data_IF_674905102080
#
_entry.id   IF_674905102080
#
_cell.length_a   1.000
_cell.length_b   1.000
_cell.length_c   1.000
_cell.angle_alpha   90.00
_cell.angle_beta   90.00
_cell.angle_gamma   90.00
#
_symmetry.space_group_name_H-M   'P 1'
#
loop_
_entity.id
_entity.type
_entity.pdbx_description
1 polymer ?
#
# COMPACT_ATOMS: atom_id res chain seq x y z
N UNK A 1 29.97 1.07 34.56
CA UNK A 1 30.58 0.91 33.02
C UNK A 1 29.77 -0.10 32.34
N UNK A 2 29.55 -0.74 31.54
CA UNK A 2 29.05 0.85 30.30
C UNK A 2 27.75 0.34 29.37
N UNK A 3 27.27 1.34 28.65
CA UNK A 3 26.31 1.10 27.84
C UNK A 3 26.90 0.16 26.51
N UNK A 4 27.74 -0.32 26.41
CA UNK A 4 28.42 -1.05 25.25
C UNK A 4 27.59 -2.08 24.69
N UNK A 5 27.01 -3.28 25.87
CA UNK A 5 26.51 -4.02 25.75
C UNK A 5 25.06 -4.04 24.86
N UNK A 6 24.32 -3.03 24.52
CA UNK A 6 23.35 -3.05 23.56
C UNK A 6 22.94 -2.09 22.30
N UNK A 7 24.59 -2.01 21.94
CA UNK A 7 24.80 -1.89 20.42
C UNK A 7 24.87 -2.94 19.35
N UNK A 8 25.37 -3.58 20.35
CA UNK A 8 26.12 -5.06 19.36
C UNK A 8 24.64 -5.86 18.56
N UNK A 9 23.72 -5.27 18.94
CA UNK A 9 22.55 -6.32 17.98
C UNK A 9 22.46 -5.66 17.10
N UNK A 10 22.78 -4.49 16.49
CA UNK A 10 22.26 -3.43 15.70
C UNK A 10 23.41 -3.47 14.47
N UNK A 11 24.80 -4.38 14.24
CA UNK A 11 25.84 -4.85 13.70
C UNK A 11 26.04 -6.35 12.74
N UNK A 12 24.46 -7.19 12.69
CA UNK A 12 24.87 -8.26 12.40
C UNK A 12 24.49 -8.47 10.87
N UNK A 13 23.39 -7.46 9.91
CA UNK A 13 22.54 -7.39 9.05
C UNK A 13 23.52 -6.72 7.97
N UNK A 14 24.66 -6.73 7.85
CA UNK A 14 25.87 -6.09 6.80
C UNK A 14 26.61 -7.50 6.59
N UNK A 15 26.85 -8.37 6.63
CA UNK A 15 27.61 -9.45 6.49
C UNK A 15 26.87 -10.66 5.42
N UNK A 16 25.65 -10.66 5.67
CA UNK A 16 25.07 -11.57 4.61
C UNK A 16 24.41 -10.81 3.48
N UNK A 17 25.10 -10.40 2.83
CA UNK A 17 25.10 -10.61 1.41
C UNK A 17 23.40 -10.15 0.66
N UNK A 18 22.46 -9.76 1.63
CA UNK A 18 21.39 -9.10 0.86
C UNK A 18 22.12 -7.77 0.61
N UNK A 19 22.30 -6.85 -0.37
CA UNK A 19 22.38 -6.02 -1.24
C UNK A 19 21.24 -5.00 -1.36
N UNK A 20 21.07 -4.49 0.23
CA UNK A 20 20.23 -3.78 0.42
C UNK A 20 20.23 -3.02 -1.21
N UNK A 21 20.23 -2.77 -2.36
CA UNK A 21 19.94 -1.90 -3.21
C UNK A 21 19.19 -0.60 -2.86
N UNK A 22 20.30 0.32 -2.33
CA UNK A 22 19.65 1.77 -2.25
C UNK A 22 19.86 2.02 -3.58
N UNK A 23 18.71 1.45 -4.21
CA UNK A 23 18.25 2.26 -5.47
C UNK A 23 18.44 3.64 -5.60
N UNK A 24 19.36 3.92 -6.48
CA UNK A 24 20.21 5.20 -6.71
C UNK A 24 19.05 6.50 -6.53
N UNK A 25 19.47 7.09 -5.47
CA UNK A 25 18.22 8.23 -5.27
C UNK A 25 18.27 9.42 -6.41
N UNK A 26 17.21 9.41 -7.55
CA UNK A 26 17.45 10.30 -8.37
C UNK A 26 15.94 11.58 -8.32
N UNK A 27 16.46 12.09 -7.25
CA UNK A 27 15.76 13.58 -7.50
C UNK A 27 15.70 14.16 -7.94
N UNK A 28 16.93 14.63 -8.72
CA UNK A 28 17.49 15.83 -9.99
C UNK A 28 16.62 16.25 -11.30
N UNK A 29 15.63 15.09 -11.12
CA UNK A 29 14.54 15.10 -12.27
C UNK A 29 13.22 15.10 -11.74
N UNK A 30 12.23 15.56 -12.37
CA UNK A 30 10.78 15.33 -12.03
C UNK A 30 10.29 13.63 -12.37
N UNK A 31 11.21 13.10 -13.44
CA UNK A 31 11.23 11.92 -13.53
C UNK A 31 11.75 10.89 -13.20
N UNK A 32 12.93 11.42 -12.48
CA UNK A 32 13.92 10.49 -11.61
C UNK A 32 13.21 10.31 -10.34
N UNK A 33 12.42 11.58 -9.81
CA UNK A 33 11.77 11.53 -8.02
C UNK A 33 10.91 10.25 -8.47
N UNK A 34 9.72 9.91 -9.62
CA UNK A 34 8.72 9.70 -9.52
C UNK A 34 9.26 8.27 -9.99
N UNK A 35 10.30 7.97 -10.67
CA UNK A 35 10.95 6.61 -10.46
C UNK A 35 11.36 6.09 -9.39
N UNK A 36 12.26 6.20 -8.78
CA UNK A 36 12.92 6.62 -7.16
C UNK A 36 11.54 6.42 -5.64
N UNK A 37 10.58 7.21 -6.64
CA UNK A 37 9.37 6.93 -5.67
C UNK A 37 8.92 5.62 -5.64
N UNK A 38 8.65 4.98 -6.95
CA UNK A 38 8.33 3.72 -7.62
C UNK A 38 8.71 2.36 -7.42
N UNK A 39 10.30 2.85 -7.45
CA UNK A 39 11.11 1.91 -6.80
C UNK A 39 11.03 1.78 -5.31
N UNK A 40 10.83 2.69 -4.48
CA UNK A 40 11.04 2.70 -3.13
C UNK A 40 9.59 2.53 -2.57
N UNK A 41 8.38 2.15 -3.27
CA UNK A 41 7.13 1.52 -2.93
C UNK A 41 7.28 -0.19 -3.32
N UNK A 42 7.77 -0.35 -4.34
CA UNK A 42 8.13 -1.90 -4.98
C UNK A 42 9.01 -2.62 -4.04
N UNK A 43 10.45 -1.65 -3.29
CA UNK A 43 11.82 -2.33 -2.28
C UNK A 43 10.44 -2.61 -0.94
N UNK A 44 9.45 -1.64 -0.76
CA UNK A 44 8.30 -1.66 0.59
C UNK A 44 9.41 -1.14 1.26
N UNK A 45 9.71 0.26 0.99
CA UNK A 45 10.51 1.16 1.90
C UNK A 45 9.73 2.39 1.98
N UNK A 46 9.11 2.44 3.47
CA UNK A 46 8.03 3.70 3.35
C UNK A 46 9.17 4.66 3.59
N UNK A 47 10.45 4.84 4.29
CA UNK A 47 11.15 6.14 4.63
C UNK A 47 12.01 6.12 3.22
N UNK A 48 11.91 5.53 1.94
CA UNK A 48 12.66 5.77 1.02
C UNK A 48 11.38 6.90 -0.12
N UNK A 49 10.35 6.24 0.41
CA UNK A 49 9.15 6.22 -0.29
C UNK A 49 8.69 8.34 0.11
N UNK A 50 8.54 8.13 1.55
CA UNK A 50 8.53 9.66 2.30
C UNK A 50 9.79 10.33 1.53
N UNK A 51 10.79 10.14 1.43
CA UNK A 51 11.85 11.19 0.88
C UNK A 51 11.63 11.32 -0.60
N UNK A 52 10.68 11.18 -1.00
CA UNK A 52 10.28 11.16 -2.59
C UNK A 52 9.24 12.33 -2.62
N UNK A 53 8.52 12.32 -1.33
CA UNK A 53 7.09 12.91 -1.63
C UNK A 53 7.74 14.81 -0.13
N UNK A 54 6.66 15.40 -1.06
CA UNK A 54 6.85 16.67 -0.50
C UNK A 54 5.48 16.96 0.52
N UNK A 55 6.00 17.24 2.14
CA UNK A 55 4.93 17.42 2.78
C UNK A 55 6.12 18.69 4.06
N UNK A 56 4.88 19.50 4.75
CA UNK A 56 5.80 20.83 5.19
C UNK A 56 5.34 20.46 6.50
N UNK A 57 4.16 19.84 7.36
CA UNK A 57 3.52 19.86 8.82
C UNK A 57 3.50 18.40 9.37
N UNK A 58 3.69 18.36 10.34
CA UNK A 58 3.70 17.20 11.07
C UNK A 58 2.57 16.32 10.91
N UNK A 59 1.18 16.39 10.75
CA UNK A 59 0.06 15.68 10.70
C UNK A 59 0.23 15.68 9.16
N UNK A 60 0.43 16.50 8.10
CA UNK A 60 0.72 16.21 6.95
C UNK A 60 1.43 14.99 7.14
N UNK A 61 2.43 14.74 6.98
CA UNK A 61 3.70 13.65 7.16
C UNK A 61 3.19 12.59 7.52
N UNK A 62 2.78 12.45 9.07
CA UNK A 62 1.79 11.45 9.71
C UNK A 62 0.77 10.70 8.52
N UNK A 63 0.29 11.53 7.85
CA UNK A 63 -0.60 11.59 6.90
C UNK A 63 0.06 10.06 5.23
N UNK A 64 0.96 11.10 5.13
CA UNK A 64 1.35 10.58 3.78
C UNK A 64 2.00 8.92 4.48
N UNK A 65 2.64 9.55 5.54
CA UNK A 65 3.71 8.21 6.10
C UNK A 65 2.55 7.05 6.07
N UNK A 66 1.64 6.86 6.81
CA UNK A 66 0.13 6.16 7.16
C UNK A 66 -0.12 5.41 5.82
N UNK A 67 -0.26 6.18 4.60
CA UNK A 67 -0.70 5.61 3.05
C UNK A 67 0.43 5.22 2.51
N UNK A 68 1.50 5.55 2.56
CA UNK A 68 2.47 4.57 2.03
C UNK A 68 2.76 3.38 3.10
N UNK A 69 2.42 3.17 4.37
CA UNK A 69 2.59 1.91 4.72
C UNK A 69 1.52 1.09 4.09
N UNK A 70 0.43 1.42 3.50
CA UNK A 70 -0.88 0.64 3.29
C UNK A 70 -0.80 0.24 1.92
N UNK A 71 0.28 0.93 1.11
CA UNK A 71 0.58 0.87 -0.01
C UNK A 71 1.84 0.08 -0.03
N UNK A 72 2.44 0.15 0.58
CA UNK A 72 4.09 -0.72 0.66
C UNK A 72 3.21 -2.48 1.35
N UNK A 73 2.36 -2.27 2.02
CA UNK A 73 1.88 -3.56 2.76
C UNK A 73 1.14 -4.17 1.91
N UNK A 74 0.15 -3.78 0.32
CA UNK A 74 -0.33 -4.46 -0.05
C UNK A 74 0.08 -4.86 -1.42
N UNK A 75 1.44 -3.82 -1.77
CA UNK A 75 2.37 -4.39 -2.50
C UNK A 75 3.76 -6.10 -2.20
N UNK A 76 3.72 -5.66 -0.46
CA UNK A 76 4.09 -7.00 -0.03
C UNK A 76 3.30 -8.13 -0.16
N UNK A 77 2.30 -7.98 -0.13
CA UNK A 77 0.67 -8.74 -0.13
C UNK A 77 1.03 -9.25 -1.81
N UNK A 78 0.73 -8.20 -2.46
CA UNK A 78 0.89 -8.54 -4.19
C UNK A 78 1.84 -9.61 -4.52
N UNK A 79 3.36 -9.36 -4.23
CA UNK A 79 4.33 -9.51 -4.65
C UNK A 79 4.15 -11.26 -3.84
N UNK A 80 3.86 -11.93 -2.26
CA UNK A 80 4.03 -12.94 -1.95
C UNK A 80 2.65 -14.06 -2.58
N UNK A 81 1.94 -13.15 -2.97
CA UNK A 81 0.83 -13.89 -3.25
C UNK A 81 0.69 -14.95 -4.68
N UNK A 82 1.22 -13.31 -5.63
CA UNK A 82 1.94 -13.81 -7.09
C UNK A 82 2.90 -14.97 -7.05
N UNK A 83 3.89 -14.82 -6.11
CA UNK A 83 4.99 -15.69 -5.67
C UNK A 83 4.24 -17.41 -5.73
N UNK A 84 3.30 -17.51 -4.59
CA UNK A 84 2.78 -18.27 -3.91
C UNK A 84 1.64 -18.92 -4.71
N UNK A 85 1.05 -18.42 -5.15
CA UNK A 85 -0.43 -18.49 -5.95
C UNK A 85 -0.47 -18.61 -7.32
N UNK A 86 1.10 -18.19 -7.91
CA UNK A 86 1.15 -17.33 -9.22
C UNK A 86 0.25 -16.51 -10.14
N UNK A 87 -0.57 -16.53 -11.27
CA UNK A 87 -1.09 -15.19 -11.88
C UNK A 87 -2.26 -15.02 -11.35
N UNK A 88 -2.77 -13.67 -11.20
CA UNK A 88 -4.38 -13.77 -10.85
C UNK A 88 -5.41 -14.31 -11.59
N UNK A 89 -5.95 -15.49 -11.08
CA UNK A 89 -7.01 -15.85 -12.15
C UNK A 89 -8.54 -15.35 -12.22
N UNK A 90 -9.05 -15.02 -10.63
CA UNK A 90 -10.12 -14.24 -10.30
C UNK A 90 -9.70 -12.59 -10.52
N UNK A 91 -10.69 -11.58 -10.82
CA UNK A 91 -11.56 -10.18 -10.75
C UNK A 91 -10.53 -9.74 -9.39
N UNK A 92 -11.00 -10.26 -7.98
CA UNK A 92 -10.80 -9.67 -7.02
C UNK A 92 -8.79 -9.92 -6.89
N UNK A 93 -8.81 -11.23 -7.47
CA UNK A 93 -7.20 -11.41 -6.96
C UNK A 93 -6.08 -10.41 -8.30
N UNK A 94 -7.15 -9.83 -9.30
CA UNK A 94 -6.17 -9.17 -9.86
C UNK A 94 -6.42 -7.30 -9.56
N UNK A 95 -7.10 -7.32 -8.63
CA UNK A 95 -7.22 -5.89 -7.87
C UNK A 95 -6.08 -6.30 -7.06
N UNK A 96 -5.98 -7.17 -6.07
CA UNK A 96 -5.21 -7.00 -5.53
C UNK A 96 -3.33 -7.48 -5.78
N UNK A 97 -3.48 -7.88 -7.13
CA UNK A 97 -2.10 -8.18 -7.73
C UNK A 97 -1.67 -6.96 -8.15
N UNK A 98 -2.53 -5.89 -8.60
CA UNK A 98 -2.61 -4.94 -9.41
C UNK A 98 -1.35 -3.97 -8.84
N UNK A 99 -1.49 -3.75 -7.53
CA UNK A 99 -0.39 -3.32 -6.70
C UNK A 99 1.45 -3.49 -7.72
N UNK A 100 1.88 -4.94 -7.69
CA UNK A 100 3.50 -5.32 -8.22
C UNK A 100 3.06 -5.63 -9.56
N UNK A 101 1.99 -5.18 -9.99
CA UNK A 101 2.19 -6.16 -11.69
C UNK A 101 2.05 -3.93 -12.39
N UNK A 102 1.18 -3.46 -11.79
CA UNK A 102 1.63 -1.84 -11.63
C UNK A 102 2.90 -1.35 -11.71
N UNK A 103 4.07 -1.79 -11.22
CA UNK A 103 5.28 -1.29 -11.41
C UNK A 103 6.26 -1.57 -12.47
N UNK A 104 5.97 -2.70 -13.05
CA UNK A 104 6.75 -3.14 -14.63
C UNK A 104 5.77 -1.81 -15.61
N UNK A 105 4.40 -1.89 -15.18
CA UNK A 105 3.70 -1.58 -16.43
C UNK A 105 3.95 0.18 -15.94
N UNK A 106 3.92 0.75 -15.36
CA UNK A 106 4.21 2.14 -14.47
C UNK A 106 5.77 2.57 -15.44
N UNK A 107 6.84 1.35 -15.20
CA UNK A 107 7.91 2.28 -16.14
C UNK A 107 7.77 1.66 -17.30
N UNK A 108 7.29 1.11 -18.29
CA UNK A 108 6.85 1.28 -19.32
C UNK A 108 6.15 2.53 -19.88
N UNK A 109 5.33 3.18 -18.81
CA UNK A 109 4.72 4.15 -18.90
C UNK A 109 5.50 5.44 -19.33
N UNK A 110 6.28 5.36 -18.59
CA UNK A 110 7.07 6.66 -17.46
C UNK A 110 7.80 6.50 -18.95
N UNK A 111 8.56 5.81 -19.83
CA UNK A 111 9.03 5.85 -21.18
C UNK A 111 8.19 7.32 -21.81
N UNK A 112 7.18 7.35 -22.03
CA UNK A 112 6.45 7.76 -23.16
C UNK A 112 5.98 9.55 -22.27
N UNK A 113 6.02 9.37 -20.72
CA UNK A 113 5.43 10.46 -20.02
C UNK A 113 5.78 11.52 -20.63
N UNK A 114 4.93 12.74 -20.55
CA UNK A 114 5.50 13.63 -21.21
C UNK A 114 5.67 15.03 -19.55
N UNK A 115 6.46 15.76 -19.70
CA UNK A 115 7.05 15.80 -18.84
C UNK A 115 7.05 17.82 -19.01
N UNK A 116 6.28 18.56 -18.27
CA UNK A 116 6.12 20.06 -18.23
C UNK A 116 6.65 20.38 -17.10
N UNK A 117 8.08 21.75 -17.45
CA UNK A 117 8.89 21.95 -15.98
C UNK A 117 8.13 23.72 -16.46
N UNK A 118 7.80 24.29 -14.89
CA UNK A 118 7.78 25.68 -14.87
C UNK A 118 8.56 26.38 -13.50
N UNK A 119 9.76 27.06 -14.12
CA UNK A 119 10.41 27.17 -12.63
C UNK A 119 10.32 25.76 -11.70
N UNK A 120 10.36 26.22 -10.63
CA UNK A 120 9.76 25.32 -8.94
C UNK A 120 8.80 23.73 -9.20
N UNK A 121 8.12 23.94 -10.28
CA UNK A 121 7.23 23.15 -10.55
C UNK A 121 7.26 22.80 -11.56
N UNK A 122 6.48 20.89 -11.41
CA UNK A 122 6.70 20.57 -12.36
C UNK A 122 5.22 19.30 -13.02
N UNK A 123 4.73 19.33 -14.09
CA UNK A 123 3.77 18.28 -14.20
C UNK A 123 4.33 16.97 -15.43
N UNK A 124 3.81 15.73 -14.95
CA UNK A 124 4.09 14.41 -15.46
C UNK A 124 3.05 14.68 -15.96
N UNK A 125 2.55 13.81 -17.49
CA UNK A 125 1.41 13.33 -17.83
C UNK A 125 1.50 12.12 -18.37
N UNK A 126 0.86 10.67 -17.76
CA UNK A 126 1.26 9.79 -17.99
C UNK A 126 0.36 9.36 -19.20
N UNK A 127 0.61 8.99 -20.04
CA UNK A 127 0.24 8.16 -21.09
C UNK A 127 -1.18 7.25 -20.87
N UNK A 128 -2.08 7.30 -21.08
CA UNK A 128 -3.57 6.80 -20.88
C UNK A 128 -3.05 5.69 -21.31
N UNK A 129 -4.17 4.30 -20.52
CA UNK A 129 -4.18 2.94 -20.62
C UNK A 129 -5.24 2.67 -21.99
N UNK A 130 -4.35 1.77 -23.07
CA UNK A 130 -4.69 1.30 -24.45
C UNK A 130 -5.87 0.78 -24.29
N UNK A 131 -7.31 1.62 -25.22
CA UNK A 131 -8.58 0.81 -24.46
C UNK A 131 -9.36 2.08 -24.04
N UNK A 132 -8.69 2.77 -23.14
CA UNK A 132 -9.57 3.90 -22.46
C UNK A 132 -9.84 5.42 -23.32
N UNK A 133 -11.21 6.09 -22.99
CA UNK A 133 -11.37 7.13 -24.20
C UNK A 133 -10.28 8.53 -23.70
N UNK A 134 -9.81 9.19 -24.55
CA UNK A 134 -8.44 9.79 -24.24
C UNK A 134 -9.37 11.16 -23.25
N UNK A 135 -8.68 11.00 -22.21
CA UNK A 135 -9.12 11.96 -20.95
C UNK A 135 -8.61 11.36 -19.78
N UNK A 136 -8.35 9.51 -19.44
CA UNK A 136 -8.03 9.01 -18.38
C UNK A 136 -6.48 9.50 -18.31
N UNK A 137 -5.98 10.40 -18.39
CA UNK A 137 -4.16 10.72 -18.29
C UNK A 137 -4.29 10.95 -17.08
N UNK A 138 -3.20 9.83 -16.25
CA UNK A 138 -2.72 10.48 -14.53
C UNK A 138 -1.88 11.33 -14.66
N UNK A 139 -2.57 13.01 -14.18
CA UNK A 139 -1.81 13.84 -14.20
C UNK A 139 -0.78 13.69 -12.27
N UNK A 140 0.71 14.04 -12.58
CA UNK A 140 1.26 13.88 -11.09
C UNK A 140 1.64 15.39 -10.88
N UNK A 141 2.06 15.75 -10.17
CA UNK A 141 2.50 17.34 -9.55
C UNK A 141 3.75 17.01 -9.32
N UNK A 142 4.87 18.13 -9.14
CA UNK A 142 6.38 18.01 -8.33
C UNK A 142 6.20 19.29 -8.01
N UNK A 143 6.99 19.83 -7.07
CA UNK A 143 7.52 20.63 -6.67
C UNK A 143 9.17 20.59 -6.15
N UNK A 144 9.64 21.49 -6.79
CA UNK A 144 11.48 21.29 -6.20
C UNK A 144 11.72 21.49 -4.67
N UNK A 145 12.41 21.34 -3.72
CA UNK A 145 12.44 21.33 -2.83
C UNK A 145 13.63 21.74 -2.73
N UNK A 146 14.66 23.09 -2.35
CA UNK A 146 16.66 22.72 -2.53
C UNK A 146 16.66 22.46 -4.05
N UNK A 147 17.69 21.46 -4.01
CA UNK A 147 17.94 20.76 -5.28
C UNK A 147 17.54 19.76 -6.09
N UNK A 148 15.93 18.95 -4.87
CA UNK A 148 15.82 18.14 -5.56
C UNK A 148 13.95 18.11 -5.43
N UNK A 149 13.40 17.21 -6.92
CA UNK A 149 12.17 17.16 -6.94
C UNK A 149 11.41 15.88 -6.08
N UNK A 150 10.57 16.71 -5.90
CA UNK A 150 9.37 15.93 -5.28
C UNK A 150 8.02 15.69 -5.86
N UNK A 151 7.54 14.52 -5.36
CA UNK A 151 6.05 14.60 -5.23
C UNK A 151 5.21 15.91 -4.61
N UNK A 152 4.39 16.46 -5.27
CA UNK A 152 3.66 17.40 -4.62
C UNK A 152 2.31 16.46 -4.02
N UNK A 153 3.17 16.32 -2.15
CA UNK A 153 2.13 15.03 -1.31
C UNK A 153 0.90 16.09 -1.21
N UNK A 154 0.50 17.39 -1.47
CA UNK A 154 -0.49 18.12 -1.08
C UNK A 154 -1.69 17.92 -2.03
N UNK A 155 -1.27 17.59 -3.45
CA UNK A 155 -2.03 17.37 -4.75
C UNK A 155 -2.52 15.34 -4.81
N UNK A 156 -1.10 14.55 -4.53
CA UNK A 156 -1.59 13.30 -4.34
C UNK A 156 -2.29 13.07 -3.49
N UNK A 157 -1.81 13.19 -1.67
CA UNK A 157 -2.70 12.97 -0.53
C UNK A 157 -3.96 13.70 -0.25
N UNK A 158 -4.37 14.69 -1.32
CA UNK A 158 -5.12 16.05 -1.00
C UNK A 158 -5.03 16.61 0.78
N UNK A 159 -3.98 16.72 0.87
CA UNK A 159 -3.31 16.88 2.36
C UNK A 159 -4.27 18.48 3.01
N UNK A 160 -4.43 19.41 1.98
CA UNK A 160 -5.36 20.70 2.42
C UNK A 160 -6.59 20.33 3.44
N UNK A 161 -7.36 19.04 2.97
CA UNK A 161 -8.31 18.68 3.48
C UNK A 161 -8.06 18.13 5.21
N UNK A 162 -6.89 17.66 4.77
CA UNK A 162 -6.23 16.96 6.22
C UNK A 162 -6.20 18.32 7.57
N UNK A 163 -5.54 19.24 6.90
CA UNK A 163 -5.54 20.69 8.15
C UNK A 163 -6.81 20.58 8.67
N UNK A 164 -8.17 20.43 8.02
CA UNK A 164 -9.27 20.69 8.36
C UNK A 164 -10.11 19.53 9.40
N UNK A 165 -9.37 18.40 9.43
CA UNK A 165 -10.41 17.14 10.42
C UNK A 165 -9.60 17.65 11.32
N UNK A 166 -10.05 17.37 12.45
CA UNK A 166 -9.96 17.31 14.07
C UNK A 166 -8.95 16.30 14.54
N UNK A 167 -8.10 16.61 15.55
CA UNK A 167 -7.20 15.80 16.10
C UNK A 167 -7.53 14.39 16.17
N UNK A 168 -8.61 13.67 17.05
CA UNK A 168 -9.14 12.65 17.19
C UNK A 168 -9.49 11.90 16.34
N UNK A 169 -10.19 13.00 15.16
CA UNK A 169 -10.73 11.97 13.77
C UNK A 169 -9.44 11.61 13.29
N UNK A 170 -8.09 12.54 12.94
CA UNK A 170 -7.34 12.30 12.41
C UNK A 170 -6.81 10.83 12.88
N UNK A 171 -6.29 11.19 14.44
CA UNK A 171 -5.67 10.00 15.14
C UNK A 171 -6.10 8.38 14.93
N UNK A 172 -7.77 8.60 14.82
CA UNK A 172 -8.70 7.14 14.41
C UNK A 172 -8.23 6.75 12.60
N UNK A 173 -8.72 7.54 11.76
CA UNK A 173 -8.24 7.71 10.45
C UNK A 173 -6.99 7.30 9.89
N UNK A 174 -5.67 7.26 11.03
CA UNK A 174 -4.68 7.17 11.57
C UNK A 174 -4.17 5.66 11.68
N UNK A 175 -4.58 5.10 12.67
CA UNK A 175 -5.35 4.35 13.20
C UNK A 175 -5.64 3.11 12.22
N UNK A 176 -6.53 3.12 11.51
CA UNK A 176 -7.35 2.59 10.81
C UNK A 176 -6.57 2.44 9.61
N UNK A 177 -5.79 2.70 8.94
CA UNK A 177 -4.76 2.72 7.67
C UNK A 177 -3.31 2.11 8.39
N UNK A 178 -3.23 2.06 9.66
CA UNK A 178 -2.12 1.16 9.87
C UNK A 178 -3.04 -0.38 10.51
N UNK A 179 -3.99 -0.80 10.87
CA UNK A 179 -4.60 -1.69 11.33
C UNK A 179 -4.61 -2.24 9.39
N UNK A 180 -5.20 -1.33 8.72
CA UNK A 180 -5.47 -2.15 7.37
C UNK A 180 -4.07 -2.94 6.34
N UNK A 181 -3.31 -1.82 7.14
CA UNK A 181 -1.84 -2.50 6.63
C UNK A 181 -1.55 -3.70 7.50
N UNK A 182 -1.33 -3.79 8.86
CA UNK A 182 -1.52 -5.18 9.17
C UNK A 182 -2.48 -6.19 8.54
N UNK A 183 -3.85 -6.14 8.15
CA UNK A 183 -4.71 -6.86 7.55
C UNK A 183 -3.85 -7.46 6.21
N UNK A 184 -3.10 -6.45 5.87
CA UNK A 184 -2.14 -7.21 4.28
C UNK A 184 -1.08 -8.04 4.87
N UNK A 185 -0.33 -7.47 6.16
CA UNK A 185 0.81 -8.52 5.98
C UNK A 185 0.33 -9.83 6.90
N UNK A 186 -0.66 -9.68 7.72
CA UNK A 186 -1.19 -10.62 8.01
C UNK A 186 -1.84 -11.66 6.78
N UNK A 187 -2.41 -11.05 6.02
CA UNK A 187 -2.95 -12.31 4.46
C UNK A 187 -1.60 -12.82 4.25
N UNK A 188 -0.76 -11.92 3.76
CA UNK A 188 0.70 -12.39 3.35
C UNK A 188 1.31 -13.69 4.41
N UNK A 189 1.38 -13.39 5.59
CA UNK A 189 1.56 -14.74 6.70
C UNK A 189 0.54 -15.81 6.23
N UNK A 190 -0.41 -15.80 5.90
CA UNK A 190 -1.12 -16.75 5.79
C UNK A 190 -1.01 -17.26 4.26
N UNK A 191 -0.63 -16.84 3.70
CA UNK A 191 0.05 -17.32 2.24
C UNK A 191 0.96 -18.13 2.53
N UNK A 192 1.95 -17.58 3.21
CA UNK A 192 3.51 -17.69 3.23
C UNK A 192 3.29 -19.32 4.19
N UNK A 193 2.78 -19.30 5.33
CA UNK A 193 2.20 -20.38 5.91
C UNK A 193 1.01 -21.67 5.35
N UNK A 194 0.66 -20.83 4.26
CA UNK A 194 -0.10 -22.27 3.07
C UNK A 194 -1.18 -21.96 4.02
N UNK A 195 -1.88 -21.36 4.51
CA UNK A 195 -3.05 -21.25 5.32
C UNK A 195 -4.18 -20.68 3.91
N UNK A 196 -3.64 -20.17 3.11
CA UNK A 196 -4.50 -19.13 1.82
C UNK A 196 -3.66 -19.76 0.37
N UNK A 197 -4.38 -20.78 -0.10
CA UNK A 197 -4.03 -21.72 -1.53
C UNK A 197 -4.16 -21.12 -2.48
N UNK A 198 -5.28 -20.02 -2.45
CA UNK A 198 -5.79 -19.90 -4.52
C UNK A 198 -6.12 -18.44 -3.87
N UNK A 199 -6.29 -17.47 -4.84
CA UNK A 199 -6.67 -16.10 -5.23
C UNK A 199 -8.56 -15.65 -4.50
N UNK A 200 -9.19 -16.64 -4.70
CA UNK A 200 -10.09 -16.55 -3.95
C UNK A 200 -10.27 -16.78 -2.85
N UNK A 201 -9.79 -17.68 -1.59
CA UNK A 201 -9.36 -17.87 -0.72
C UNK A 201 -8.59 -16.60 -0.28
N UNK A 202 -7.50 -15.92 -1.03
CA UNK A 202 -7.37 -14.63 -0.14
C UNK A 202 -7.84 -13.30 -0.24
N UNK A 203 -8.25 -13.05 -1.57
CA UNK A 203 -9.54 -11.96 -1.18
C UNK A 203 -10.58 -12.34 -0.62
N UNK A 204 -10.78 -13.22 0.14
CA UNK A 204 -12.27 -13.37 1.53
C UNK A 204 -10.79 -13.01 2.42
N UNK A 205 -9.91 -13.79 2.83
CA UNK A 205 -9.04 -13.59 4.10
C UNK A 205 -9.03 -11.85 3.72
N UNK A 206 -8.39 -11.35 3.46
CA UNK A 206 -8.00 -10.07 3.33
C UNK A 206 -9.10 -9.24 3.11
N UNK A 207 -10.35 -9.47 3.20
CA UNK A 207 -12.01 -8.56 3.16
C UNK A 207 -12.10 -8.93 4.82
N UNK A 208 -12.07 -10.24 5.28
CA UNK A 208 -12.50 -10.64 6.32
C UNK A 208 -11.47 -9.64 7.66
N UNK A 209 -10.56 -10.19 7.34
CA UNK A 209 -9.28 -9.55 8.31
C UNK A 209 -9.24 -7.67 8.15
N UNK A 210 -9.84 -7.09 7.12
CA UNK A 210 -10.04 -5.70 7.08
C UNK A 210 -11.16 -5.66 7.74
N UNK A 211 -12.47 -6.03 7.55
CA UNK A 211 -13.48 -5.81 8.65
C UNK A 211 -13.21 -5.79 10.18
N UNK A 212 -12.90 -7.35 10.53
CA UNK A 212 -12.22 -7.43 11.73
C UNK A 212 -11.07 -6.28 12.25
N UNK A 213 -10.29 -5.72 11.40
CA UNK A 213 -9.65 -4.09 11.94
C UNK A 213 -10.70 -3.07 11.74
N UNK A 214 -11.44 -2.85 11.46
CA UNK A 214 -12.02 -1.58 11.48
C UNK A 214 -13.23 -1.57 12.22
N UNK A 215 -13.51 -3.10 13.19
CA UNK A 215 -14.39 -3.07 13.92
C UNK A 215 -16.18 -3.33 13.45
N UNK A 216 -15.40 -3.66 12.06
CA UNK A 216 -16.98 -4.08 11.55
C UNK A 216 -17.45 -5.65 11.63
N UNK A 217 -16.35 -6.15 12.26
CA UNK A 217 -16.81 -7.44 12.64
C UNK A 217 -17.74 -8.37 13.33
N UNK A 218 -19.26 -8.16 12.57
CA UNK A 218 -20.37 -8.97 12.62
C UNK A 218 -20.02 -10.49 11.87
N UNK A 219 -20.24 -11.10 12.61
CA UNK A 219 -20.18 -12.59 11.85
C UNK A 219 -20.55 -12.85 10.26
N UNK A 220 -20.62 -13.16 9.59
CA UNK A 220 -21.16 -13.57 8.27
C UNK A 220 -22.56 -14.40 8.61
N UNK A 221 -23.59 -14.27 8.66
CA UNK A 221 -24.39 -15.01 9.28
C UNK A 221 -24.43 -16.18 8.03
N UNK A 222 -23.85 -17.39 9.13
CA UNK A 222 -24.22 -18.55 8.73
C UNK A 222 -25.43 -18.88 8.36
N UNK A 223 -25.57 -19.28 7.22
CA UNK A 223 -26.91 -19.63 6.76
C UNK A 223 -26.92 -20.96 6.64
N UNK A 224 -26.87 -21.56 7.49
CA UNK A 224 -26.90 -23.46 8.33
C UNK A 224 -27.64 -23.22 8.75
N UNK A 225 -29.04 -23.28 8.10
CA UNK A 225 -30.25 -24.34 9.00
C UNK A 225 -29.70 -25.51 8.84
N UNK A 226 -29.57 -25.59 10.34
CA UNK A 226 -29.46 -27.21 11.14
C UNK A 226 -30.52 -26.86 12.25
N UNK A 227 -31.96 -26.99 12.22
CA UNK A 227 -32.68 -27.24 13.77
C UNK A 227 -33.80 -27.79 13.14
N UNK A 228 -33.64 -29.15 13.39
CA UNK A 228 -33.14 -29.95 14.52
C UNK A 228 -33.80 -29.46 15.28
N UNK A 229 -35.20 -30.01 15.21
CA UNK A 229 -35.65 -30.35 16.76
C UNK A 229 -37.48 -30.46 17.20
N UNK A 230 -38.55 -30.92 17.84
CA UNK A 230 -38.11 -32.34 18.33
C UNK A 230 -39.32 -33.09 18.39
N UNK A 231 -39.29 -34.24 19.05
CA UNK A 231 -40.20 -35.50 18.87
C UNK A 231 -40.87 -35.34 20.23
N UNK A 232 -42.33 -34.80 20.03
CA UNK A 232 -43.13 -34.72 21.23
C UNK A 232 -44.36 -35.47 21.05
N UNK A 233 -44.19 -36.50 21.75
CA UNK A 233 -45.50 -37.34 22.07
C UNK A 233 -46.67 -36.70 23.12
N UNK A 234 -47.69 -36.94 23.08
CA UNK A 234 -48.70 -36.75 24.59
C UNK A 234 -49.98 -36.39 24.00
N UNK A 235 -51.27 -37.26 23.91
CA UNK A 235 -52.34 -37.56 24.11
C UNK A 235 -53.06 -36.64 24.59
N UNK A 236 -54.85 -36.63 24.52
CA UNK A 236 -55.43 -36.15 25.23
C UNK A 236 -56.52 -35.00 24.48
N UNK A 237 -57.54 -34.84 24.18
CA UNK A 237 -58.59 -35.70 24.24
C UNK A 237 -59.44 -36.01 22.73
#
# INVERSE_FOLDING_TARGET
MSVRSFLAGVTAAALLGVSVVHAATNLKTPLGALRTYAEAIHAQSVAHAMACVSSTGKREKAVVKSMLTVMVANEHLSKIAVAKLGPPTTRGGKELASASSGYKAMQAKLKKAKVNIKGTQATITMPAPTGTKAGQTGKLYFKKIGTDWKIDGEKLFHLAAVKKIPAKELATRLEMSNRMAGAFNAAADDIQTGKVKTWKQLHKDVYMKMMAAMGMGGAPANNGATGGGPAGGGVGK
#
